data_IF_533483910317
#
_entry.id   IF_533483910317
#
_cell.length_a   1.000
_cell.length_b   1.000
_cell.length_c   1.000
_cell.angle_alpha   90.00
_cell.angle_beta   90.00
_cell.angle_gamma   90.00
#
_symmetry.space_group_name_H-M   'P 1'
#
loop_
_entity.id
_entity.type
_entity.pdbx_description
1 polymer ?
#
# COMPACT_ATOMS: atom_id res chain seq x y z
N UNK A 1 40.94 20.34 -54.36
CA UNK A 1 40.23 19.27 -55.27
C UNK A 1 39.61 19.07 -55.03
N UNK A 2 37.74 19.81 -55.19
CA UNK A 2 37.15 19.57 -55.91
C UNK A 2 36.50 18.04 -56.24
N UNK A 3 35.68 17.52 -55.94
CA UNK A 3 34.39 17.75 -56.42
C UNK A 3 33.43 16.06 -55.46
N UNK A 4 32.51 16.55 -55.79
CA UNK A 4 31.44 17.01 -56.28
C UNK A 4 29.85 16.39 -55.12
N UNK A 5 29.02 17.05 -55.10
CA UNK A 5 27.75 16.68 -54.69
C UNK A 5 26.71 16.12 -55.68
N UNK A 6 26.30 15.07 -55.04
CA UNK A 6 24.35 14.18 -56.28
C UNK A 6 23.43 13.92 -55.36
N UNK A 7 22.82 14.76 -55.44
CA UNK A 7 21.30 14.79 -55.14
C UNK A 7 20.36 14.04 -56.39
N UNK A 8 19.76 12.57 -56.19
CA UNK A 8 18.55 12.09 -57.15
C UNK A 8 17.11 12.53 -56.87
N UNK A 9 17.27 13.54 -57.50
CA UNK A 9 15.37 13.85 -57.74
C UNK A 9 15.10 12.64 -59.38
N UNK A 10 14.49 11.47 -58.70
CA UNK A 10 13.33 10.99 -59.98
C UNK A 10 12.35 11.35 -59.90
N UNK A 11 11.88 11.80 -60.66
CA UNK A 11 9.79 12.07 -61.26
C UNK A 11 10.05 11.83 -62.37
N UNK A 12 9.34 10.40 -62.33
CA UNK A 12 8.48 10.41 -64.00
C UNK A 12 6.87 9.55 -63.77
N UNK A 13 5.78 10.70 -64.21
CA UNK A 13 5.19 10.20 -64.40
C UNK A 13 4.31 9.28 -65.77
N UNK A 14 3.48 8.50 -65.91
CA UNK A 14 2.53 8.10 -66.53
C UNK A 14 1.52 7.22 -66.20
N UNK A 15 0.47 8.00 -66.87
CA UNK A 15 -0.81 7.34 -66.42
C UNK A 15 -1.62 6.08 -67.22
N UNK A 16 -2.00 5.14 -67.12
CA UNK A 16 -3.31 4.98 -67.43
C UNK A 16 -4.90 3.89 -66.58
N UNK A 17 -5.80 4.75 -66.74
CA UNK A 17 -7.34 4.03 -66.43
C UNK A 17 -7.24 2.42 -66.01
N UNK A 18 -8.26 2.53 -64.59
CA UNK A 18 -9.60 2.82 -64.58
C UNK A 18 -10.61 2.39 -64.03
N UNK A 19 -11.50 2.87 -63.76
CA UNK A 19 -12.94 2.67 -62.90
C UNK A 19 -13.11 1.57 -61.65
N UNK A 20 -13.93 1.61 -61.21
CA UNK A 20 -15.46 2.55 -60.11
C UNK A 20 -15.27 1.77 -59.13
N UNK A 21 -15.62 3.13 -57.92
CA UNK A 21 -16.90 3.17 -57.95
C UNK A 21 -17.03 3.89 -56.24
N UNK A 22 -17.41 5.23 -56.51
CA UNK A 22 -17.28 6.45 -54.96
C UNK A 22 -18.70 6.20 -53.47
N UNK A 23 -17.97 6.47 -52.65
CA UNK A 23 -18.78 6.78 -51.40
C UNK A 23 -20.14 8.01 -52.00
N UNK A 24 -20.91 8.28 -50.68
CA UNK A 24 -21.00 9.91 -50.33
C UNK A 24 -21.25 10.09 -49.23
N UNK A 25 -20.31 11.35 -48.81
CA UNK A 25 -21.06 12.48 -47.77
C UNK A 25 -21.71 13.35 -47.84
N UNK A 26 -22.91 13.51 -47.15
CA UNK A 26 -23.16 14.36 -46.64
C UNK A 26 -23.68 16.11 -47.29
N UNK A 27 -24.81 16.71 -46.72
CA UNK A 27 -25.71 18.21 -46.88
C UNK A 27 -25.99 18.61 -48.20
N UNK A 28 -27.37 18.86 -47.70
CA UNK A 28 -28.80 19.79 -48.34
C UNK A 28 -28.45 21.37 -49.25
N UNK A 29 -29.58 22.19 -48.98
CA UNK A 29 -30.97 21.74 -49.27
C UNK A 29 -31.80 22.40 -50.26
N UNK A 30 -33.09 22.80 -49.88
CA UNK A 30 -34.11 23.56 -50.61
C UNK A 30 -34.93 22.48 -51.73
N UNK A 31 -36.53 22.55 -51.92
CA UNK A 31 -37.11 24.16 -51.75
C UNK A 31 -38.54 23.11 -51.90
N UNK A 32 -39.57 23.92 -50.91
CA UNK A 32 -41.25 23.22 -50.79
C UNK A 32 -42.07 23.99 -52.40
N UNK A 33 -43.33 23.61 -52.54
CA UNK A 33 -44.81 23.17 -51.15
C UNK A 33 -45.79 22.83 -52.13
N UNK A 34 -46.75 22.41 -50.65
CA UNK A 34 -47.93 21.93 -51.40
C UNK A 34 -48.24 20.70 -51.97
N UNK A 35 -49.26 19.56 -51.02
CA UNK A 35 -50.59 20.27 -50.94
C UNK A 35 -51.81 19.05 -50.59
N UNK A 36 -52.45 19.42 -49.09
CA UNK A 36 -53.77 18.79 -48.89
C UNK A 36 -54.20 17.52 -48.31
N UNK A 37 -54.68 17.74 -46.97
CA UNK A 37 -56.00 16.79 -46.12
C UNK A 37 -56.30 15.05 -46.32
N UNK A 38 -56.40 14.56 -45.04
CA UNK A 38 -57.05 14.71 -43.96
C UNK A 38 -57.47 13.41 -43.52
N UNK A 39 -57.35 12.89 -42.24
CA UNK A 39 -58.25 12.41 -41.26
C UNK A 39 -57.93 11.04 -40.96
N UNK A 40 -57.59 10.14 -39.76
CA UNK A 40 -57.93 11.13 -38.71
C UNK A 40 -58.43 9.51 -38.07
N UNK A 41 -57.83 9.13 -36.69
CA UNK A 41 -58.66 7.92 -35.84
C UNK A 41 -57.64 8.48 -34.60
N UNK A 42 -58.18 8.66 -33.56
CA UNK A 42 -58.31 9.25 -32.05
C UNK A 42 -57.97 7.52 -31.46
N UNK A 43 -56.90 7.85 -30.31
CA UNK A 43 -57.01 7.47 -29.32
C UNK A 43 -56.41 7.92 -28.19
N UNK A 44 -57.40 7.67 -27.02
CA UNK A 44 -57.62 8.31 -25.76
C UNK A 44 -55.96 8.11 -25.13
N UNK A 45 -55.26 8.96 -24.54
CA UNK A 45 -54.35 9.00 -23.98
C UNK A 45 -55.30 8.43 -22.18
N UNK A 46 -54.93 7.15 -21.06
CA UNK A 46 -55.38 7.36 -20.09
C UNK A 46 -54.01 8.31 -19.04
N UNK A 47 -54.04 9.37 -18.57
CA UNK A 47 -52.93 10.06 -17.92
C UNK A 47 -53.17 9.69 -16.72
N UNK A 48 -52.43 8.29 -15.70
CA UNK A 48 -52.43 7.82 -14.57
C UNK A 48 -51.41 8.76 -14.02
N UNK A 49 -51.77 9.70 -13.29
CA UNK A 49 -51.24 10.39 -11.82
C UNK A 49 -51.29 9.41 -10.70
N UNK A 50 -49.67 8.70 -10.92
CA UNK A 50 -48.89 8.61 -9.77
C UNK A 50 -48.50 9.59 -8.83
N UNK A 51 -49.22 9.66 -7.83
CA UNK A 51 -48.99 9.97 -6.20
C UNK A 51 -47.83 9.64 -5.78
N UNK A 52 -46.82 10.56 -5.73
CA UNK A 52 -45.42 10.41 -4.83
C UNK A 52 -46.38 10.45 -3.70
N UNK A 53 -45.98 9.37 -3.03
CA UNK A 53 -46.25 9.22 -1.04
C UNK A 53 -44.63 9.80 -0.68
N UNK A 54 -44.67 10.89 -0.78
CA UNK A 54 -43.96 11.57 0.18
C UNK A 54 -43.69 11.25 1.72
N UNK A 55 -42.46 9.85 1.71
CA UNK A 55 -42.78 9.62 2.85
C UNK A 55 -41.36 10.51 3.44
N UNK A 56 -41.80 10.83 4.95
CA UNK A 56 -40.85 11.28 6.31
C UNK A 56 -39.23 10.71 5.63
N UNK A 57 -38.10 11.46 5.18
CA UNK A 57 -36.86 10.78 5.38
C UNK A 57 -36.93 10.78 7.36
N UNK A 58 -36.70 9.02 7.43
CA UNK A 58 -36.47 9.50 8.83
C UNK A 58 -35.02 9.76 9.25
N UNK A 59 -34.71 10.72 9.89
CA UNK A 59 -33.27 11.10 10.75
C UNK A 59 -32.69 9.67 10.97
N UNK A 60 -32.37 9.42 10.62
CA UNK A 60 -31.40 8.19 10.96
C UNK A 60 -30.54 8.90 12.23
N UNK A 61 -31.21 8.32 13.58
CA UNK A 61 -30.51 8.85 14.36
C UNK A 61 -28.74 8.17 14.87
N UNK A 62 -28.02 9.21 14.74
CA UNK A 62 -26.52 8.53 14.93
C UNK A 62 -26.92 7.42 16.32
N UNK A 63 -25.77 6.43 15.79
CA UNK A 63 -25.93 5.38 16.93
C UNK A 63 -25.23 6.02 18.38
N UNK A 64 -25.87 5.85 19.34
CA UNK A 64 -25.38 5.66 20.43
C UNK A 64 -23.99 4.63 20.64
N UNK A 65 -23.22 4.95 22.09
CA UNK A 65 -21.94 3.78 22.63
C UNK A 65 -22.62 2.90 22.55
N UNK A 66 -23.64 2.70 23.68
CA UNK A 66 -24.19 2.09 23.79
C UNK A 66 -24.67 0.36 22.70
N UNK A 67 -25.37 1.14 21.81
CA UNK A 67 -25.18 0.63 20.18
C UNK A 67 -24.49 0.34 19.58
N UNK A 68 -23.07 1.21 19.62
CA UNK A 68 -21.86 0.62 18.59
C UNK A 68 -21.34 -0.58 19.83
N UNK A 69 -21.46 -0.39 20.83
CA UNK A 69 -20.72 -1.76 21.64
C UNK A 69 -21.59 -3.38 21.47
N UNK A 70 -22.46 -2.92 22.01
CA UNK A 70 -23.54 -4.24 21.54
C UNK A 70 -23.16 -4.65 20.23
N UNK A 71 -22.96 -4.10 18.97
CA UNK A 71 -22.71 -4.47 17.31
C UNK A 71 -21.43 -5.32 17.69
N UNK A 72 -20.55 -4.98 18.65
CA UNK A 72 -19.19 -5.89 18.61
C UNK A 72 -19.34 -7.41 19.31
N UNK A 73 -18.93 -8.44 18.10
CA UNK A 73 -19.11 -9.84 18.45
C UNK A 73 -18.16 -9.94 19.42
N UNK A 74 -18.50 -10.30 20.73
CA UNK A 74 -17.32 -10.62 21.71
C UNK A 74 -17.20 -12.23 21.46
N UNK A 75 -18.00 -13.12 20.71
CA UNK A 75 -17.39 -14.58 20.65
C UNK A 75 -16.17 -14.98 19.84
N UNK A 76 -15.52 -13.60 18.72
CA UNK A 76 -14.50 -13.30 18.11
C UNK A 76 -13.35 -13.28 19.48
N UNK A 77 -13.60 -13.09 20.23
CA UNK A 77 -12.23 -12.62 21.40
C UNK A 77 -11.99 -11.88 21.01
N UNK A 78 -12.21 -10.32 20.38
CA UNK A 78 -11.34 -9.50 20.01
C UNK A 78 -10.16 -8.72 21.24
N UNK A 79 -9.80 -8.51 20.53
CA UNK A 79 -8.20 -8.03 21.41
C UNK A 79 -7.42 -7.08 20.85
N UNK A 80 -7.29 -6.20 20.87
CA UNK A 80 -6.83 -5.06 19.93
C UNK A 80 -5.68 -4.24 20.98
N UNK A 81 -4.80 -5.13 21.73
CA UNK A 81 -3.78 -4.92 22.61
C UNK A 81 -2.57 -5.99 21.96
N UNK A 82 -3.65 -7.44 21.31
CA UNK A 82 -2.74 -8.16 21.00
C UNK A 82 -0.98 -7.88 19.74
N UNK A 83 -0.41 -8.48 20.20
CA UNK A 83 0.89 -8.89 19.04
C UNK A 83 0.40 -8.18 17.69
N UNK A 84 1.24 -7.43 16.62
CA UNK A 84 0.74 -7.29 15.29
C UNK A 84 2.08 -7.83 14.87
N UNK A 85 2.70 -8.87 13.59
CA UNK A 85 3.64 -8.59 13.19
C UNK A 85 3.86 -7.87 12.04
N UNK A 86 5.28 -7.67 11.97
CA UNK A 86 5.94 -6.43 11.24
C UNK A 86 6.83 -7.35 10.29
N UNK A 87 6.49 -7.85 9.23
CA UNK A 87 6.86 -8.89 8.40
C UNK A 87 8.46 -7.89 7.50
N UNK A 88 9.77 -8.36 7.61
CA UNK A 88 10.89 -7.61 7.26
C UNK A 88 10.79 -9.10 5.98
N UNK A 89 10.73 -8.52 4.85
CA UNK A 89 11.43 -8.94 3.44
C UNK A 89 13.15 -8.23 3.03
N UNK A 90 13.67 -8.67 2.06
CA UNK A 90 14.41 -7.83 1.32
C UNK A 90 14.35 -7.97 -0.06
N UNK A 91 14.97 -9.16 -1.12
CA UNK A 91 14.51 -9.25 -2.18
C UNK A 91 13.53 -10.63 -2.20
N UNK A 92 12.93 -10.74 -3.36
CA UNK A 92 11.88 -11.66 -3.71
C UNK A 92 12.57 -12.72 -5.46
N UNK A 93 12.90 -13.96 -5.57
CA UNK A 93 13.46 -13.91 -6.67
C UNK A 93 13.37 -15.56 -6.50
N UNK A 94 14.50 -15.96 -8.07
CA UNK A 94 14.26 -16.87 -7.97
C UNK A 94 14.59 -18.27 -7.15
N UNK A 95 16.31 -18.16 -6.44
CA UNK A 95 16.82 -18.43 -4.73
C UNK A 95 16.67 -17.74 -3.85
N UNK A 96 15.91 -19.26 -3.03
CA UNK A 96 16.40 -18.65 -1.27
C UNK A 96 18.12 -18.28 -1.27
N UNK A 97 17.98 -17.54 -0.18
CA UNK A 97 19.00 -17.36 0.72
C UNK A 97 18.77 -16.31 1.85
N UNK A 98 19.52 -15.64 2.88
CA UNK A 98 19.61 -15.19 3.75
C UNK A 98 18.70 -13.84 3.45
N UNK A 99 19.35 -12.83 2.31
CA UNK A 99 18.44 -12.08 2.39
C UNK A 99 17.11 -11.63 0.97
N UNK A 100 16.54 -12.52 0.86
CA UNK A 100 16.20 -13.11 -0.50
C UNK A 100 14.97 -14.28 -0.05
N UNK A 101 13.72 -14.04 -0.37
CA UNK A 101 12.83 -15.36 -0.27
C UNK A 101 12.75 -15.59 -1.27
N UNK A 102 12.31 -16.79 -1.94
CA UNK A 102 11.75 -17.67 -3.12
C UNK A 102 10.38 -16.98 -3.59
N UNK A 103 10.20 -16.59 -4.89
CA UNK A 103 9.13 -16.34 -5.39
C UNK A 103 7.50 -17.20 -4.95
N UNK A 104 8.26 -18.74 -5.06
CA UNK A 104 7.49 -19.89 -4.79
C UNK A 104 7.41 -19.67 -3.30
N UNK A 105 8.39 -19.49 -2.40
CA UNK A 105 8.23 -19.26 -1.07
C UNK A 105 7.09 -18.17 -0.73
N UNK A 106 7.36 -16.98 -1.11
CA UNK A 106 6.27 -15.96 -0.93
C UNK A 106 5.40 -16.34 -1.35
N UNK A 107 4.69 -16.66 -2.25
CA UNK A 107 3.80 -17.10 -2.76
C UNK A 107 3.14 -18.10 -1.25
N UNK A 108 3.76 -18.89 -0.83
CA UNK A 108 3.11 -19.73 0.40
C UNK A 108 3.23 -18.92 1.36
N UNK A 109 3.87 -17.96 1.49
CA UNK A 109 3.59 -16.95 2.43
C UNK A 109 2.67 -16.41 2.73
N UNK A 110 2.31 -15.80 1.65
CA UNK A 110 0.73 -15.24 0.89
C UNK A 110 -0.35 -15.77 1.56
N UNK A 111 -0.21 -16.87 1.19
CA UNK A 111 -1.56 -18.01 1.04
C UNK A 111 -1.94 -18.52 2.17
N UNK A 112 -0.76 -18.81 3.53
CA UNK A 112 -0.57 -19.31 4.71
C UNK A 112 -1.41 -17.95 5.47
N UNK A 113 -0.80 -17.00 5.06
CA UNK A 113 -1.35 -15.39 5.87
C UNK A 113 -3.03 -15.61 5.32
N UNK A 114 -3.19 -14.97 4.31
CA UNK A 114 -4.95 -15.52 3.84
C UNK A 114 -5.84 -16.54 4.84
N UNK A 115 -5.23 -17.81 4.38
CA UNK A 115 -5.88 -18.85 5.15
C UNK A 115 -5.87 -19.22 6.16
N UNK A 116 -4.98 -18.69 7.83
CA UNK A 116 -5.41 -18.71 8.74
C UNK A 116 -5.51 -17.58 9.53
N UNK A 117 -6.30 -16.51 8.64
CA UNK A 117 -7.06 -15.06 9.59
C UNK A 117 -5.96 -13.99 9.23
N UNK A 118 -5.31 -13.81 8.61
CA UNK A 118 -4.55 -12.58 8.73
C UNK A 118 -4.86 -12.04 7.42
N UNK A 119 -4.92 -10.38 7.70
CA UNK A 119 -5.69 -9.16 6.67
C UNK A 119 -4.26 -8.32 6.96
N UNK A 120 -3.68 -7.97 5.57
CA UNK A 120 -3.20 -7.11 5.04
C UNK A 120 -3.20 -5.51 5.54
N UNK A 121 -2.25 -4.58 6.31
CA UNK A 121 -2.52 -3.21 6.72
C UNK A 121 -1.16 -2.78 6.23
N UNK A 122 -1.15 -1.28 5.91
CA UNK A 122 -0.51 -0.63 5.83
C UNK A 122 0.67 -0.43 7.02
N UNK A 123 2.33 -0.08 6.79
CA UNK A 123 2.81 0.70 8.10
C UNK A 123 1.90 1.59 8.76
N UNK A 124 2.13 2.80 7.81
CA UNK A 124 1.66 3.95 7.88
C UNK A 124 0.60 4.32 8.76
N UNK A 125 -0.73 3.61 8.61
CA UNK A 125 -1.71 2.83 9.20
C UNK A 125 -1.81 2.62 10.87
N UNK A 126 -0.90 1.42 10.66
CA UNK A 126 -0.44 1.08 11.93
C UNK A 126 0.41 2.06 12.87
N UNK A 127 1.18 3.01 12.48
CA UNK A 127 1.48 3.97 12.85
C UNK A 127 0.33 4.91 13.68
N UNK A 128 -0.41 5.12 12.75
CA UNK A 128 -1.35 6.39 13.59
C UNK A 128 -2.63 5.44 14.11
N UNK A 129 -2.66 4.08 14.43
CA UNK A 129 -3.62 3.34 15.09
C UNK A 129 -4.45 3.49 14.35
N UNK A 130 -4.70 3.45 13.19
CA UNK A 130 -5.90 4.03 12.02
C UNK A 130 -5.93 1.63 11.78
N UNK A 131 -6.67 1.00 12.14
CA UNK A 131 -6.42 -0.25 12.20
C UNK A 131 -7.97 -0.49 11.58
N UNK A 132 -8.59 -0.65 10.70
CA UNK A 132 -10.00 -0.95 9.81
C UNK A 132 -10.16 -2.72 9.51
N UNK A 133 -9.15 -3.09 10.09
CA UNK A 133 -9.33 -4.81 9.78
C UNK A 133 -10.45 -5.51 10.25
N UNK A 134 -10.83 -6.33 9.47
CA UNK A 134 -12.77 -7.28 9.63
C UNK A 134 -12.15 -7.76 11.10
N UNK A 135 -13.86 -8.00 11.94
CA UNK A 135 -13.64 -8.45 12.54
C UNK A 135 -13.28 -9.85 12.95
N UNK A 136 -12.21 -10.62 13.65
CA UNK A 136 -11.85 -11.98 14.05
C UNK A 136 -11.32 -12.11 13.16
N UNK A 137 -10.00 -11.25 12.55
CA UNK A 137 -9.14 -11.29 11.55
C UNK A 137 -7.59 -10.22 12.30
N UNK A 138 -6.31 -10.96 12.16
CA UNK A 138 -5.34 -10.38 12.53
C UNK A 138 -4.47 -9.46 11.76
N UNK A 139 -4.37 -8.64 11.83
CA UNK A 139 -3.46 -7.58 10.95
C UNK A 139 -2.31 -7.75 10.77
N UNK A 140 -1.44 -7.76 9.55
CA UNK A 140 -0.36 -7.66 9.18
C UNK A 140 0.24 -7.34 8.38
N UNK A 141 1.62 -6.57 8.76
CA UNK A 141 2.25 -5.73 7.86
C UNK A 141 3.22 -6.15 6.95
N UNK A 142 3.39 -5.77 5.41
CA UNK A 142 4.97 -6.75 4.82
C UNK A 142 5.75 -5.05 4.65
N UNK A 143 6.84 -5.58 5.10
CA UNK A 143 8.04 -4.62 4.74
C UNK A 143 9.34 -4.93 3.60
N UNK A 144 9.74 -4.10 3.08
CA UNK A 144 10.91 -5.12 2.00
C UNK A 144 11.92 -3.79 2.26
N UNK A 145 12.83 -4.17 2.74
CA UNK A 145 13.94 -2.94 2.53
C UNK A 145 15.12 -3.21 1.39
N UNK A 146 16.02 -2.54 1.23
CA UNK A 146 16.97 -2.37 0.14
C UNK A 146 16.71 -1.66 -0.88
N UNK A 147 15.00 -1.30 -1.33
CA UNK A 147 14.47 -1.02 -2.93
C UNK A 147 15.24 -2.19 -3.93
N UNK A 148 15.41 -3.35 -4.05
CA UNK A 148 15.81 -4.31 -4.97
C UNK A 148 15.08 -3.87 -6.10
N UNK A 149 15.57 -4.25 -7.02
CA UNK A 149 15.12 -4.30 -8.61
C UNK A 149 13.81 -5.79 -8.62
N UNK A 150 14.15 -6.52 -7.55
CA UNK A 150 13.33 -7.52 -7.56
C UNK A 150 12.13 -7.59 -6.65
N UNK A 151 12.15 -6.57 -5.87
CA UNK A 151 10.65 -6.08 -5.37
C UNK A 151 10.08 -5.25 -6.57
N UNK A 152 10.22 -4.50 -7.19
CA UNK A 152 9.43 -4.38 -8.11
C UNK A 152 10.41 -3.99 -9.76
N UNK A 153 9.78 -5.37 -10.46
CA UNK A 153 11.06 -5.27 -11.50
C UNK A 153 9.53 -5.31 -13.02
N UNK A 154 10.16 -4.64 -13.95
CA UNK A 154 9.53 -4.68 -15.39
C UNK A 154 10.65 -5.25 -16.42
N UNK A 155 9.47 -6.43 -17.39
CA UNK A 155 10.56 -6.92 -18.22
C UNK A 155 10.01 -6.96 -19.72
N UNK A 156 10.33 -6.52 -20.09
CA UNK A 156 10.07 -6.86 -21.74
C UNK A 156 9.52 -7.94 -22.14
N UNK A 157 8.03 -7.76 -22.86
CA UNK A 157 7.47 -8.89 -23.69
C UNK A 157 6.62 -8.07 -24.65
N UNK A 158 7.25 -8.69 -25.96
CA UNK A 158 6.86 -8.30 -26.92
C UNK A 158 6.44 -7.25 -27.39
N UNK A 159 7.69 -6.27 -26.73
CA UNK A 159 8.36 -4.90 -27.59
C UNK A 159 7.23 -4.27 -26.08
N UNK A 160 6.56 -4.82 -25.03
CA UNK A 160 5.84 -3.46 -24.25
C UNK A 160 6.63 -4.02 -22.67
N UNK A 161 6.98 -3.39 -21.72
CA UNK A 161 7.60 -3.37 -20.56
C UNK A 161 6.19 -3.98 -19.58
N UNK A 162 6.38 -4.82 -19.16
CA UNK A 162 5.05 -5.35 -18.37
C UNK A 162 5.74 -6.13 -16.94
N UNK A 163 4.90 -5.75 -15.82
CA UNK A 163 4.86 -6.21 -14.37
C UNK A 163 6.01 -7.57 -14.19
N UNK A 164 6.98 -7.76 -13.96
CA UNK A 164 7.13 -9.16 -13.51
C UNK A 164 6.74 -10.06 -12.60
N UNK A 165 5.87 -11.07 -13.26
CA UNK A 165 4.79 -11.51 -12.06
C UNK A 165 5.75 -12.85 -11.05
N UNK A 166 7.13 -12.54 -11.22
CA UNK A 166 7.99 -13.42 -10.48
C UNK A 166 8.67 -12.02 -8.78
N UNK A 167 8.49 -11.17 -9.19
CA UNK A 167 9.11 -10.02 -8.24
C UNK A 167 8.04 -9.49 -7.19
N UNK A 168 8.10 -9.04 -6.13
CA UNK A 168 7.40 -8.86 -4.81
C UNK A 168 6.00 -8.28 -5.53
N UNK A 169 5.93 -7.11 -6.00
CA UNK A 169 5.07 -6.22 -6.64
C UNK A 169 4.46 -7.41 -7.64
N UNK A 170 4.60 -7.86 -8.60
CA UNK A 170 3.74 -8.88 -9.08
C UNK A 170 3.01 -10.11 -8.82
N UNK A 171 3.84 -10.55 -7.31
CA UNK A 171 2.80 -11.68 -6.86
C UNK A 171 1.89 -10.56 -5.44
N UNK A 172 2.22 -9.91 -5.25
CA UNK A 172 1.06 -8.92 -4.50
C UNK A 172 -0.08 -8.52 -5.35
N UNK A 173 0.09 -8.22 -6.19
CA UNK A 173 -0.93 -7.81 -7.48
C UNK A 173 -1.47 -9.44 -7.53
N UNK A 174 -0.99 -10.44 -7.57
CA UNK A 174 -1.57 -11.53 -8.20
C UNK A 174 -2.35 -11.95 -7.14
N UNK A 175 -2.13 -11.53 -5.73
CA UNK A 175 -2.74 -11.87 -4.89
C UNK A 175 -4.05 -11.10 -4.25
N UNK A 176 -3.91 -9.67 -5.00
CA UNK A 176 -4.46 -8.81 -4.55
C UNK A 176 -5.82 -8.98 -6.05
N UNK A 177 -5.43 -9.33 -6.86
CA UNK A 177 -6.71 -10.15 -7.91
C UNK A 177 -7.47 -11.57 -7.48
N UNK A 178 -6.83 -11.76 -7.12
CA UNK A 178 -6.96 -13.73 -6.11
C UNK A 178 -7.89 -13.19 -5.06
N UNK A 179 -7.53 -12.52 -4.45
CA UNK A 179 -8.25 -12.48 -2.94
C UNK A 179 -8.53 -10.89 -2.54
N UNK A 180 -9.88 -9.85 -2.81
CA UNK A 180 -9.79 -8.39 -3.11
C UNK A 180 -10.00 -8.25 -1.58
N UNK A 181 -10.63 -9.27 -0.21
CA UNK A 181 -10.46 -9.37 1.07
C UNK A 181 -9.36 -9.69 1.84
N UNK A 182 -8.40 -9.58 1.13
CA UNK A 182 -7.16 -9.79 1.80
C UNK A 182 -6.54 -8.57 2.20
N UNK A 183 -6.55 -6.95 0.82
CA UNK A 183 -6.12 -5.89 1.66
C UNK A 183 -4.66 -5.60 1.31
N UNK A 184 -4.56 -6.06 0.05
CA UNK A 184 -2.79 -6.50 -0.23
C UNK A 184 -2.47 -4.96 -0.06
N UNK A 185 -1.75 -4.67 0.73
CA UNK A 185 -0.47 -3.42 0.69
C UNK A 185 0.78 -3.67 1.19
N UNK A 186 1.64 -3.00 1.15
CA UNK A 186 3.05 -3.31 1.68
C UNK A 186 4.14 -1.97 1.80
N UNK A 187 5.26 -2.20 2.43
CA UNK A 187 5.39 -0.74 2.42
C UNK A 187 7.18 -0.84 1.92
N UNK A 188 7.71 0.17 1.12
CA UNK A 188 8.89 -0.28 0.70
C UNK A 188 9.97 0.49 1.17
N UNK A 189 10.94 0.35 1.51
CA UNK A 189 12.11 1.09 2.03
C UNK A 189 13.75 1.20 1.28
N UNK A 190 13.47 2.49 0.76
CA UNK A 190 14.57 3.06 -0.40
C UNK A 190 15.48 3.47 -0.25
N UNK A 191 16.58 3.57 -0.79
CA UNK A 191 17.41 4.31 -0.51
C UNK A 191 17.79 4.82 -1.75
N UNK A 192 19.11 5.41 -2.66
CA UNK A 192 19.86 5.85 -3.62
C UNK A 192 18.81 5.52 -5.10
N UNK A 193 18.66 4.24 -5.36
CA UNK A 193 18.21 3.35 -6.10
C UNK A 193 16.91 3.04 -6.17
N UNK A 194 15.87 3.78 -6.35
CA UNK A 194 14.69 2.90 -6.48
C UNK A 194 14.93 1.71 -7.32
N UNK A 195 14.30 0.44 -7.09
CA UNK A 195 14.06 -0.88 -7.75
C UNK A 195 15.17 -1.31 -8.95
N UNK A 196 16.18 -0.20 -9.00
CA UNK A 196 17.40 -1.02 -9.91
C UNK A 196 16.82 -0.35 -11.17
N UNK A 197 15.46 0.38 -11.72
CA UNK A 197 15.75 0.38 -13.23
C UNK A 197 15.63 1.75 -12.95
N UNK A 198 16.61 2.77 -13.35
CA UNK A 198 16.37 4.25 -13.17
C UNK A 198 15.67 4.95 -14.18
N UNK A 199 15.24 4.19 -15.27
CA UNK A 199 14.62 4.89 -16.62
C UNK A 199 13.16 4.92 -16.00
N UNK A 200 13.02 4.10 -15.27
CA UNK A 200 11.39 3.39 -15.07
C UNK A 200 11.21 4.07 -13.24
N UNK A 201 11.81 4.67 -12.54
CA UNK A 201 11.76 5.16 -11.18
C UNK A 201 10.85 5.93 -11.13
N UNK A 202 10.24 7.14 -12.05
CA UNK A 202 8.91 8.09 -11.79
C UNK A 202 8.07 7.15 -11.79
N UNK A 203 8.00 5.99 -12.90
CA UNK A 203 7.22 5.10 -13.11
C UNK A 203 6.35 4.45 -11.94
N UNK A 204 7.33 3.95 -11.62
CA UNK A 204 7.19 2.97 -10.48
C UNK A 204 7.05 3.32 -9.27
N UNK A 205 7.69 4.72 -8.78
CA UNK A 205 6.87 4.90 -7.35
C UNK A 205 6.02 6.02 -7.13
N UNK A 206 4.92 6.47 -8.51
CA UNK A 206 4.10 7.08 -8.66
C UNK A 206 2.80 5.53 -8.97
N UNK A 207 2.96 5.07 -9.25
CA UNK A 207 2.64 2.97 -9.36
C UNK A 207 2.25 2.90 -7.93
N UNK A 208 3.59 2.72 -6.85
CA UNK A 208 3.08 2.21 -5.97
C UNK A 208 2.44 3.22 -4.66
N UNK A 209 2.43 4.39 -4.86
CA UNK A 209 1.34 4.94 -4.00
C UNK A 209 0.05 5.69 -4.50
N UNK A 210 -0.26 4.89 -5.77
CA UNK A 210 -1.66 5.08 -6.86
C UNK A 210 -2.11 3.45 -6.45
N UNK A 211 -1.46 2.49 -5.82
CA UNK A 211 -2.07 1.58 -5.98
C UNK A 211 -2.17 1.03 -4.54
N UNK A 212 -2.09 1.68 -3.70
CA UNK A 212 -2.01 1.87 -1.32
C UNK A 212 -0.93 1.14 -1.76
N UNK A 213 0.35 1.33 -1.91
CA UNK A 213 1.89 0.94 -1.40
C UNK A 213 2.32 2.34 -1.08
N UNK A 214 2.98 1.80 0.44
CA UNK A 214 3.99 3.40 0.83
C UNK A 214 5.43 2.76 0.19
N UNK A 215 5.78 4.28 0.69
CA UNK A 215 7.22 4.43 0.49
C UNK A 215 7.83 4.81 1.44
N UNK A 216 8.57 4.20 2.17
CA UNK A 216 9.87 4.40 3.58
C UNK A 216 11.28 4.80 3.05
N UNK A 217 11.63 5.44 4.18
CA UNK A 217 13.32 5.68 3.66
C UNK A 217 14.35 4.42 4.58
N UNK A 218 15.26 4.33 3.54
CA UNK A 218 16.19 3.09 4.55
C UNK A 218 17.85 3.99 4.25
N UNK A 219 18.19 5.24 4.14
CA UNK A 219 18.89 6.05 4.52
C UNK A 219 19.99 5.96 3.29
N UNK A 220 21.06 6.75 2.89
CA UNK A 220 21.65 7.25 1.74
C UNK A 220 22.51 6.10 1.84
N UNK A 221 23.91 6.00 2.43
CA UNK A 221 24.60 5.43 2.08
C UNK A 221 24.50 3.84 2.98
N UNK A 222 23.65 3.40 3.91
CA UNK A 222 23.28 2.37 4.77
C UNK A 222 24.17 2.35 5.46
N UNK A 223 24.59 2.91 5.93
CA UNK A 223 25.32 3.07 7.30
C UNK A 223 25.14 2.59 9.05
N UNK A 224 25.59 2.19 9.53
CA UNK A 224 24.76 2.28 10.87
C UNK A 224 24.38 3.17 11.32
N UNK A 225 23.54 3.44 12.06
CA UNK A 225 22.96 4.69 12.97
C UNK A 225 24.01 4.98 14.14
N UNK A 226 24.33 4.21 14.54
CA UNK A 226 25.15 4.02 15.86
C UNK A 226 26.24 5.16 15.79
N UNK A 227 27.19 4.74 14.47
CA UNK A 227 28.33 5.33 14.03
C UNK A 227 28.04 7.20 13.73
N UNK A 228 26.71 7.52 13.51
CA UNK A 228 26.85 8.49 13.14
C UNK A 228 26.49 9.94 13.84
N UNK A 229 27.07 11.09 13.43
CA UNK A 229 26.40 12.56 14.40
C UNK A 229 24.70 12.79 14.10
N UNK A 230 24.34 13.80 14.78
CA UNK A 230 23.33 14.62 14.50
C UNK A 230 23.40 15.53 12.84
N UNK A 231 24.45 15.53 12.12
CA UNK A 231 24.58 16.23 11.14
C UNK A 231 24.66 15.03 10.16
N UNK A 232 25.27 13.74 10.15
CA UNK A 232 25.26 12.61 9.22
C UNK A 232 23.97 11.84 9.42
N UNK A 233 23.28 12.10 10.49
CA UNK A 233 21.79 11.38 10.48
C UNK A 233 20.62 12.30 9.29
N UNK A 234 21.07 13.13 9.48
CA UNK A 234 19.92 14.19 8.71
C UNK A 234 20.24 14.32 7.06
N UNK A 235 21.81 14.61 6.81
CA UNK A 235 22.13 14.34 5.57
C UNK A 235 21.36 12.77 5.43
N UNK A 236 21.71 11.74 6.13
CA UNK A 236 21.21 10.19 5.54
C UNK A 236 19.77 9.97 5.20
N UNK A 237 18.94 10.53 5.75
CA UNK A 237 17.26 10.73 5.64
C UNK A 237 17.19 11.65 4.88
N UNK A 238 17.52 13.27 4.94
CA UNK A 238 16.90 14.18 4.26
C UNK A 238 17.22 13.49 2.73
N UNK A 239 18.55 13.40 2.52
CA UNK A 239 18.94 13.14 0.77
C UNK A 239 18.08 11.95 0.71
N UNK A 240 17.56 10.87 0.51
CA UNK A 240 16.56 9.87 0.51
C UNK A 240 15.39 10.63 0.42
N UNK A 241 14.85 11.38 1.54
CA UNK A 241 13.89 12.00 1.00
C UNK A 241 13.40 12.98 0.06
N UNK A 242 14.72 13.67 -0.23
CA UNK A 242 15.12 14.34 -1.30
C UNK A 242 14.80 14.05 -2.65
N UNK A 243 15.57 12.53 -3.08
CA UNK A 243 15.49 11.85 -4.15
C UNK A 243 14.00 11.54 -4.94
N UNK A 244 13.43 11.11 -3.29
CA UNK A 244 12.01 10.80 -3.39
C UNK A 244 10.66 11.87 -4.02
N UNK A 245 10.95 12.70 -3.59
CA UNK A 245 9.96 14.03 -3.91
C UNK A 245 10.40 14.61 -4.68
N UNK A 246 11.43 14.05 -5.35
CA UNK A 246 12.15 14.72 -7.15
C UNK A 246 10.81 13.92 -7.88
N UNK A 247 10.57 12.38 -7.38
CA UNK A 247 9.67 12.09 -8.65
C UNK A 247 7.86 12.16 -7.50
N UNK A 248 7.94 12.21 -6.62
CA UNK A 248 6.99 12.20 -5.48
C UNK A 248 6.82 13.64 -4.98
N UNK A 249 6.58 15.02 -5.44
CA UNK A 249 6.33 16.46 -4.75
C UNK A 249 5.59 16.49 -3.27
N UNK A 250 4.22 15.85 -3.35
CA UNK A 250 3.20 15.51 -2.41
C UNK A 250 3.27 14.35 -1.71
N UNK A 251 4.37 13.60 -1.82
CA UNK A 251 3.85 12.18 -1.09
C UNK A 251 5.04 12.52 0.35
N UNK A 252 4.54 12.21 1.73
CA UNK A 252 5.32 12.61 3.11
C UNK A 252 6.12 11.06 3.33
N UNK A 253 6.97 11.21 2.93
CA UNK A 253 8.27 9.63 3.34
C UNK A 253 7.94 9.87 5.36
N UNK A 254 7.28 9.23 5.86
CA UNK A 254 7.32 9.12 7.17
C UNK A 254 7.35 8.24 8.01
N UNK A 255 7.98 7.05 7.47
CA UNK A 255 8.82 5.82 7.65
C UNK A 255 10.46 5.30 7.38
N UNK A 256 10.51 5.23 8.51
CA UNK A 256 12.60 4.88 8.43
C UNK A 256 13.00 3.21 8.37
N UNK A 257 13.21 2.90 7.92
CA UNK A 257 13.90 1.35 8.22
C UNK A 257 15.42 1.24 8.65
N UNK A 258 15.91 0.87 9.33
CA UNK A 258 17.32 1.16 9.94
C UNK A 258 18.46 0.61 8.96
N UNK A 259 18.89 0.94 8.34
CA UNK A 259 20.02 0.13 8.28
C UNK A 259 20.49 -0.71 9.41
N UNK A 260 20.95 -2.32 9.08
CA UNK A 260 21.26 -3.49 10.15
C UNK A 260 20.15 -3.23 11.53
N UNK A 261 19.17 -2.44 11.52
CA UNK A 261 18.39 -2.48 12.97
C UNK A 261 19.63 -1.57 14.15
N UNK A 262 20.37 -0.67 13.22
CA UNK A 262 21.21 -0.02 14.39
C UNK A 262 20.22 1.38 14.51
N UNK A 263 20.52 1.69 15.77
CA UNK A 263 19.82 2.87 16.15
C UNK A 263 20.59 3.29 16.44
N UNK A 264 20.17 5.11 16.36
CA UNK A 264 21.61 6.22 16.66
C UNK A 264 21.61 6.63 18.34
N UNK A 265 23.27 6.41 18.31
CA UNK A 265 23.02 7.39 20.69
C UNK A 265 21.90 8.02 20.34
N UNK A 266 21.09 7.55 21.87
CA UNK A 266 20.16 8.33 22.53
C UNK A 266 20.47 10.20 22.63
N UNK A 267 21.58 10.76 22.44
CA UNK A 267 21.54 12.03 22.54
C UNK A 267 20.95 12.32 20.77
N UNK A 268 21.22 11.76 19.71
CA UNK A 268 20.48 11.77 18.41
C UNK A 268 19.42 11.65 17.73
N UNK A 269 18.70 10.75 18.35
CA UNK A 269 17.17 10.11 18.40
C UNK A 269 16.63 11.63 17.81
N UNK A 270 16.41 12.62 18.49
CA UNK A 270 15.53 13.18 17.80
C UNK A 270 15.57 13.83 16.72
N UNK A 271 16.82 13.88 16.43
CA UNK A 271 17.42 14.03 14.48
C UNK A 271 17.34 13.20 13.78
N UNK A 272 17.02 11.95 14.22
CA UNK A 272 16.45 11.00 13.45
C UNK A 272 14.90 11.18 13.30
N UNK A 273 14.17 11.82 14.21
CA UNK A 273 12.92 11.79 13.81
C UNK A 273 12.54 12.99 13.57
N UNK A 274 12.84 13.87 13.58
CA UNK A 274 12.69 15.22 12.83
C UNK A 274 13.95 16.10 12.46
N UNK A 275 13.96 16.53 11.35
CA UNK A 275 15.18 17.27 10.84
C UNK A 275 14.91 18.25 9.14
N UNK A 276 16.01 18.65 9.13
CA UNK A 276 15.82 19.59 7.64
C UNK A 276 17.19 19.33 7.15
N UNK A 277 17.13 19.14 5.82
CA UNK A 277 18.17 18.52 4.86
C UNK A 277 17.81 19.92 3.57
N UNK A 278 18.77 20.54 2.88
CA UNK A 278 18.58 21.35 1.95
C UNK A 278 17.61 21.84 1.69
N UNK A 279 17.06 22.69 3.37
CA UNK A 279 15.69 23.30 2.88
C UNK A 279 14.34 22.54 2.84
N UNK A 280 14.57 21.07 3.13
CA UNK A 280 13.07 20.48 3.51
C UNK A 280 13.44 19.59 4.58
N UNK A 281 12.10 19.46 5.38
CA UNK A 281 11.87 19.34 6.59
C UNK A 281 11.03 17.82 6.43
N UNK A 282 11.77 17.26 7.27
CA UNK A 282 10.92 15.83 7.77
C UNK A 282 10.73 15.23 8.85
N UNK A 283 9.48 14.62 9.17
CA UNK A 283 9.25 13.65 10.33
C UNK A 283 9.36 12.42 10.17
N UNK A 284 9.35 11.58 10.88
CA UNK A 284 9.42 10.35 10.90
C UNK A 284 8.45 10.00 11.82
N UNK A 285 7.46 9.16 11.66
CA UNK A 285 6.01 8.89 12.79
C UNK A 285 6.64 7.45 13.03
N UNK A 286 7.61 6.75 12.71
CA UNK A 286 7.91 5.34 13.41
C UNK A 286 9.21 4.91 12.52
N UNK A 287 10.02 4.30 13.06
CA UNK A 287 11.05 3.88 12.95
C UNK A 287 11.39 2.03 12.76
N UNK A 288 11.93 1.67 12.26
CA UNK A 288 12.02 0.06 12.16
C UNK A 288 13.04 -0.65 12.31
N UNK A 289 13.47 -1.55 13.46
CA UNK A 289 14.61 -2.40 13.84
C UNK A 289 14.84 -3.46 12.46
N UNK A 290 15.74 -4.36 12.86
CA UNK A 290 16.17 -5.69 12.82
C UNK A 290 14.83 -6.84 12.90
N UNK A 291 15.09 -7.98 12.48
CA UNK A 291 14.33 -9.03 12.99
C UNK A 291 14.45 -9.39 14.01
N UNK A 292 13.92 -9.30 15.40
CA UNK A 292 13.25 -10.08 16.78
C UNK A 292 12.20 -10.73 16.85
N UNK A 293 11.00 -9.62 16.86
CA UNK A 293 9.83 -10.08 17.19
C UNK A 293 8.66 -9.37 16.84
N UNK A 294 7.71 -10.17 16.66
CA UNK A 294 6.53 -9.16 16.55
C UNK A 294 6.15 -8.33 17.23
N UNK A 295 5.69 -6.80 16.80
CA UNK A 295 5.41 -5.48 17.40
C UNK A 295 4.17 -5.99 18.16
N UNK A 296 4.22 -4.76 19.81
CA UNK A 296 3.20 -4.88 20.12
C UNK A 296 1.80 -3.88 18.84
N UNK A 297 0.55 -3.89 19.95
CA UNK A 297 -0.22 -2.83 19.33
C UNK A 297 0.30 -1.50 19.69
N UNK A 298 -0.34 -1.03 18.31
CA UNK A 298 -0.35 0.55 18.10
C UNK A 298 -0.78 1.25 19.55
N UNK A 299 -1.68 0.48 20.04
CA UNK A 299 -2.51 1.00 21.46
C UNK A 299 -2.17 0.70 22.26
N UNK A 300 -0.88 -0.03 22.43
CA UNK A 300 -0.16 -0.79 24.03
C UNK A 300 1.04 0.44 24.16
N UNK A 301 1.06 0.92 25.57
CA UNK A 301 1.82 1.73 26.15
C UNK A 301 3.81 1.09 25.91
N UNK A 302 3.48 0.23 25.67
CA UNK A 302 5.06 -0.47 25.29
C UNK A 302 5.25 -0.39 23.77
N UNK A 303 4.48 -0.10 22.83
CA UNK A 303 4.73 0.76 21.78
C UNK A 303 5.92 1.74 21.95
N UNK A 304 7.13 1.48 20.93
CA UNK A 304 8.03 2.48 21.22
C UNK A 304 8.08 2.36 19.32
N UNK A 305 7.21 3.67 18.89
CA UNK A 305 7.31 4.21 17.62
C UNK A 305 8.40 4.74 16.95
N UNK A 306 9.58 4.50 17.93
CA UNK A 306 11.00 5.14 17.17
C UNK A 306 11.94 4.11 17.11
N UNK A 307 11.38 2.85 17.50
CA UNK A 307 11.97 1.38 17.85
C UNK A 307 11.35 0.30 17.56
N UNK A 308 10.31 0.10 16.45
CA UNK A 308 9.82 -1.08 15.93
C UNK A 308 10.27 -2.42 15.96
N UNK A 309 9.63 -3.28 16.51
CA UNK A 309 10.79 -4.54 15.98
C UNK A 309 9.54 -5.17 15.07
N UNK A 310 10.39 -5.97 13.84
CA UNK A 310 10.41 -6.77 13.19
C UNK A 310 10.37 -8.29 12.77
N UNK A 311 9.83 -9.31 12.24
CA UNK A 311 10.03 -10.87 12.13
C UNK A 311 10.46 -10.58 11.07
N UNK A 312 11.85 -11.12 11.02
CA UNK A 312 12.64 -11.75 9.57
C UNK A 312 11.66 -12.83 8.88
N UNK A 313 10.95 -12.57 7.94
CA UNK A 313 10.35 -13.41 6.92
C UNK A 313 10.29 -14.61 6.20
N UNK A 314 11.57 -15.36 7.20
CA UNK A 314 12.34 -16.72 6.49
C UNK A 314 12.39 -17.71 7.83
N UNK A 315 12.76 -18.80 7.51
CA UNK A 315 13.37 -19.88 8.38
C UNK A 315 14.87 -19.85 8.41
N UNK A 316 15.31 -19.66 6.96
CA UNK A 316 17.01 -19.25 7.42
C UNK A 316 17.96 -18.67 8.40
N UNK A 317 18.53 -19.31 9.37
CA UNK A 317 19.18 -18.21 10.35
C UNK A 317 18.48 -17.17 11.03
N UNK A 318 17.29 -17.69 11.21
CA UNK A 318 16.58 -16.76 12.21
C UNK A 318 16.50 -17.11 13.41
N UNK A 319 16.96 -17.82 13.78
CA UNK A 319 17.24 -18.51 15.69
C UNK A 319 15.60 -18.52 16.67
N UNK A 320 14.43 -19.22 15.47
CA UNK A 320 13.57 -19.40 16.27
C UNK A 320 12.40 -18.37 16.31
N UNK A 321 13.11 -17.34 15.72
CA UNK A 321 12.52 -15.64 15.67
C UNK A 321 12.52 -15.35 14.28
N UNK A 322 11.66 -16.36 13.50
CA UNK A 322 11.28 -16.24 11.89
C UNK A 322 9.68 -16.23 12.20
N UNK A 323 8.93 -15.58 11.23
CA UNK A 323 7.49 -15.68 11.27
C UNK A 323 6.79 -17.03 11.05
N UNK A 324 7.23 -17.82 10.81
CA UNK A 324 6.49 -19.58 10.90
C UNK A 324 6.83 -19.95 12.60
N UNK A 325 8.10 -19.30 13.30
CA UNK A 325 8.34 -20.11 14.80
C UNK A 325 6.82 -18.95 15.12
N UNK A 326 6.69 -17.59 15.71
CA UNK A 326 5.68 -16.85 15.73
C UNK A 326 4.28 -17.05 15.55
N UNK A 327 4.05 -18.03 13.98
CA UNK A 327 2.85 -18.42 13.71
C UNK A 327 2.53 -19.23 14.64
N UNK A 328 3.71 -20.29 14.83
CA UNK A 328 3.13 -21.69 15.61
C UNK A 328 2.98 -21.22 17.06
N UNK A 329 3.51 -20.29 17.42
CA UNK A 329 3.38 -19.87 19.02
C UNK A 329 1.81 -18.69 19.45
N UNK A 330 1.61 -18.27 18.68
CA UNK A 330 0.29 -17.76 18.40
C UNK A 330 -1.17 -19.22 18.37
N UNK A 331 -0.88 -19.60 17.07
CA UNK A 331 -1.35 -21.01 17.25
C UNK A 331 -1.87 -21.94 18.59
N UNK A 332 -0.29 -22.39 19.01
CA UNK A 332 -0.01 -22.89 20.42
C UNK A 332 -0.40 -21.85 21.39
N UNK A 333 -1.24 -20.66 21.16
CA UNK A 333 -1.72 -19.61 22.64
C UNK A 333 -0.13 -19.67 23.60
N UNK A 334 0.96 -20.15 23.19
CA UNK A 334 1.65 -19.07 23.59
C UNK A 334 2.25 -17.50 23.88
N UNK A 335 1.78 -16.81 22.78
CA UNK A 335 1.48 -15.37 22.79
C UNK A 335 -0.16 -14.56 22.25
N UNK A 336 -0.33 -13.90 22.38
CA UNK A 336 -1.28 -13.16 21.93
C UNK A 336 -1.38 -12.47 21.01
N UNK A 337 -1.88 -12.50 19.85
CA UNK A 337 -2.30 -11.75 18.73
C UNK A 337 -2.96 -10.63 18.91
N UNK A 338 -3.12 -9.60 18.16
CA UNK A 338 -3.93 -8.68 17.40
C UNK A 338 -5.32 -9.41 17.19
N UNK A 339 -6.70 -9.13 17.31
CA UNK A 339 -7.63 -10.04 17.16
C UNK A 339 -8.69 -8.30 16.84
N UNK A 340 -8.89 -8.43 15.51
CA UNK A 340 -9.43 -7.02 15.28
C UNK A 340 -10.87 -7.30 15.47
N UNK A 341 -11.71 -6.25 16.38
CA UNK A 341 -13.42 -6.23 16.85
C UNK A 341 -14.53 -5.70 15.16
N UNK A 342 -13.31 -5.29 14.34
CA UNK A 342 -13.99 -5.18 12.72
C UNK A 342 -14.61 -3.46 12.99
N UNK A 343 -14.21 -2.77 13.58
CA UNK A 343 -15.00 -1.28 14.10
C UNK A 343 -13.84 -0.28 14.52
N UNK A 344 -13.70 0.45 13.35
CA UNK A 344 -12.60 1.40 13.25
C UNK A 344 -12.25 2.72 14.26
N UNK A 345 -13.59 2.79 14.81
CA UNK A 345 -14.21 3.74 15.68
C UNK A 345 -14.43 3.49 17.41
N UNK A 346 -14.08 1.88 17.69
CA UNK A 346 -13.25 1.39 18.83
C UNK A 346 -12.46 0.56 19.49
N UNK A 347 -11.73 0.26 20.28
CA UNK A 347 -10.80 -0.23 20.51
C UNK A 347 -11.11 -1.21 22.00
N UNK A 348 -11.41 -2.66 21.42
CA UNK A 348 -12.08 -3.39 22.06
C UNK A 348 -10.65 -4.62 22.60
N UNK A 349 -10.76 -4.66 23.86
CA UNK A 349 -9.65 -5.43 24.81
C UNK A 349 -10.00 -6.45 26.01
N UNK A 350 -9.56 -7.22 26.47
CA UNK A 350 -10.18 -7.85 27.66
C UNK A 350 -9.58 -7.21 28.89
N UNK A 351 -10.40 -7.07 29.71
CA UNK A 351 -10.02 -7.00 31.16
C UNK A 351 -8.28 -6.64 31.53
N UNK A 352 -7.91 -7.62 30.97
CA UNK A 352 -6.50 -8.11 31.59
C UNK A 352 -5.24 -7.27 31.06
N UNK A 353 -5.48 -6.59 30.01
CA UNK A 353 -5.35 -5.86 29.09
C UNK A 353 -5.00 -4.09 29.52
N UNK A 354 -6.25 -3.20 30.13
CA UNK A 354 -6.89 -2.07 30.69
C UNK A 354 -5.76 -1.27 31.14
N UNK A 355 -4.85 -2.03 32.19
CA UNK A 355 -3.59 -1.26 32.09
C UNK A 355 -2.10 -0.97 31.63
N UNK A 356 -2.23 -1.84 29.99
CA UNK A 356 -1.75 -1.74 29.36
C UNK A 356 -2.06 -0.20 27.94
N UNK A 357 -3.25 0.35 27.87
CA UNK A 357 -3.92 0.71 27.12
C UNK A 357 -2.92 2.04 27.23
N UNK A 358 -2.55 2.55 25.93
CA UNK A 358 -2.15 3.98 25.17
C UNK A 358 -3.37 4.84 24.94
N UNK A 359 -3.67 5.82 26.52
CA UNK A 359 -5.22 6.69 26.13
C UNK A 359 -4.76 7.37 25.03
N UNK A 360 -3.47 7.72 24.64
CA UNK A 360 -3.09 8.85 24.18
C UNK A 360 -3.00 8.57 21.78
N UNK A 361 -2.69 7.43 22.13
CA UNK A 361 -3.10 6.41 20.60
C UNK A 361 -4.53 6.31 20.45
N UNK A 362 -5.20 6.06 21.29
CA UNK A 362 -6.84 5.58 21.26
C UNK A 362 -7.39 7.07 21.40
N UNK A 363 -6.57 8.05 21.48
CA UNK A 363 -7.50 9.23 20.95
C UNK A 363 -8.91 9.28 21.14
N UNK A 364 -9.62 9.74 20.06
CA UNK A 364 -11.36 9.74 20.40
C UNK A 364 -11.81 8.64 19.99
N UNK A 365 -11.26 7.36 19.75
CA UNK A 365 -12.42 6.07 19.82
C UNK A 365 -12.72 5.68 21.05
N UNK A 366 -13.54 5.43 20.87
CA UNK A 366 -14.23 4.50 22.73
C UNK A 366 -13.60 3.23 22.44
N UNK A 367 -13.40 3.05 23.75
CA UNK A 367 -12.76 2.08 24.33
C UNK A 367 -14.17 1.06 24.92
N UNK A 368 -13.96 -0.25 24.70
CA UNK A 368 -14.38 -1.31 24.99
C UNK A 368 -13.68 -2.22 26.45
N UNK A 369 -14.21 -2.55 27.20
CA UNK A 369 -13.29 -3.55 27.93
C UNK A 369 -14.16 -4.30 28.33
N UNK A 370 -14.20 -5.61 28.06
CA UNK A 370 -15.22 -6.89 28.63
C UNK A 370 -14.04 -8.05 29.35
N UNK A 371 -14.60 -8.83 30.41
CA UNK A 371 -14.54 -9.61 31.66
C UNK A 371 -13.52 -10.96 30.85
#
# INVERSE_FOLDING_TARGET
MKKAFVIIVLLLSLLLAGCRGAAPSAETPLDKPEDTVAAGEQEEETIRETEEENKPAEEEKEPTEEDIKASIDLTLYPNELGEIMILMYHGIGREESTWQRSSDNFRKDLEYMYQNGYRMISLNDYARGEISTDPGYTPIILTFDDGRQNNFNLIEKNGEMVLDPDCAVGILEEFKEKYPDFNVTASFFLGTNPFGQAEYAEEKLNWLVENGYDIGNHTYSHKKMEELNSEEIQIEIGSVNNIIKEYLPDYAVETLALPHGSNPKEEFTEYMLEGEYQGERYSIIASLDVGWRPAYSPFDILTDFSSLYRVRASEINVDNCGMYDYFKLYEENKRERFISDGNPDVVTIPKRHEEYLNMDMVGDKLVYIYE
#
